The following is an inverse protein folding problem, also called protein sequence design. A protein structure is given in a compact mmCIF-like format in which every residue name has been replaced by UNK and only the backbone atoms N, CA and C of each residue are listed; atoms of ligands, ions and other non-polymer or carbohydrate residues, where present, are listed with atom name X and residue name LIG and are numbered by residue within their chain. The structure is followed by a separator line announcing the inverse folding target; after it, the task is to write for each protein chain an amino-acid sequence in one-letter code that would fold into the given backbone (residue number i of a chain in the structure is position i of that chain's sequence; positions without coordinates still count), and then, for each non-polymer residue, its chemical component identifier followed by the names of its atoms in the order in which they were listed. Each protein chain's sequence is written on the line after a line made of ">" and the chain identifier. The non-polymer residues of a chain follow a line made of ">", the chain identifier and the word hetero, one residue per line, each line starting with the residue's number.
data_IF_439016870186
#
_entry.id   IF_439016870186
#
_cell.length_a   1.000
_cell.length_b   1.000
_cell.length_c   1.000
_cell.angle_alpha   90.00
_cell.angle_beta   90.00
_cell.angle_gamma   90.00
#
_symmetry.space_group_name_H-M   'P 1'
#
loop_
_entity.id
_entity.type
_entity.pdbx_description
1 polymer ?
#
# COMPACT_ATOMS: atom_id res chain seq x y z
N UNK A 1 19.22 -15.87 6.97
CA UNK A 1 18.83 -16.38 5.72
C UNK A 1 17.09 -17.08 5.88
N UNK A 2 16.93 -17.68 6.67
CA UNK A 2 15.45 -18.60 6.82
C UNK A 2 14.29 -17.45 7.24
N UNK A 3 14.76 -16.07 8.16
CA UNK A 3 13.75 -15.63 8.47
C UNK A 3 13.09 -14.45 7.39
N UNK A 4 14.43 -14.06 6.29
CA UNK A 4 13.84 -13.11 5.41
C UNK A 4 13.31 -13.86 4.42
N UNK A 5 13.51 -15.22 3.89
CA UNK A 5 12.56 -15.78 3.02
C UNK A 5 10.85 -16.25 3.82
N UNK A 6 10.87 -16.10 5.27
CA UNK A 6 9.95 -16.11 5.67
C UNK A 6 8.97 -15.00 5.53
N UNK A 7 9.23 -13.90 5.51
CA UNK A 7 8.85 -12.35 5.99
C UNK A 7 8.90 -12.10 4.70
N UNK A 8 9.31 -12.74 3.27
CA UNK A 8 9.30 -11.99 2.02
C UNK A 8 7.84 -13.27 1.18
N UNK A 9 7.51 -14.16 1.87
CA UNK A 9 6.22 -15.11 1.56
C UNK A 9 5.11 -14.28 2.15
N UNK A 10 5.41 -14.37 3.74
CA UNK A 10 4.81 -13.68 4.06
C UNK A 10 3.65 -12.73 3.92
N UNK A 11 4.13 -11.51 3.65
CA UNK A 11 4.10 -10.34 2.48
C UNK A 11 3.62 -10.30 1.03
N UNK A 12 4.34 -11.54 0.44
CA UNK A 12 3.77 -11.52 -0.93
C UNK A 12 2.14 -12.13 -0.40
N UNK A 13 1.65 -13.24 0.54
CA UNK A 13 0.67 -13.62 0.81
C UNK A 13 -0.53 -12.71 1.06
N UNK A 14 0.30 -11.53 2.37
CA UNK A 14 -0.94 -10.50 2.81
C UNK A 14 -0.98 -9.85 1.37
N UNK A 15 0.07 -9.47 0.79
CA UNK A 15 -0.35 -8.73 -0.55
C UNK A 15 -1.53 -8.67 -1.71
N UNK A 16 -0.99 -10.11 -1.86
CA UNK A 16 -2.13 -10.79 -2.86
C UNK A 16 -4.10 -10.86 -1.88
N UNK A 17 -3.83 -11.06 -0.65
CA UNK A 17 -5.05 -11.07 0.17
C UNK A 17 -5.84 -9.43 0.12
N UNK A 18 -4.97 -8.55 0.24
CA UNK A 18 -5.55 -7.09 0.10
C UNK A 18 -6.33 -6.86 -1.10
N UNK A 19 -5.42 -7.78 -2.56
CA UNK A 19 -6.35 -7.57 -4.03
C UNK A 19 -6.88 -8.83 -4.16
N UNK A 20 -7.88 -9.14 -3.43
CA UNK A 20 -8.47 -10.47 -3.31
C UNK A 20 -8.12 -11.35 -3.94
N UNK A 21 -6.70 -11.26 -4.84
CA UNK A 21 -6.11 -12.69 -5.69
C UNK A 21 -6.61 -14.04 -5.07
N UNK A 22 -7.26 -14.92 -5.20
CA UNK A 22 -6.95 -16.54 -4.64
C UNK A 22 -5.49 -16.69 -4.59
N UNK A 23 -4.60 -16.38 -4.96
CA UNK A 23 -3.22 -17.10 -4.63
C UNK A 23 -2.89 -16.71 -3.37
N UNK A 24 -3.10 -16.02 -2.20
CA UNK A 24 -2.76 -15.49 -1.24
C UNK A 24 -2.53 -16.80 -0.01
N UNK A 25 -4.32 -17.49 -0.52
CA UNK A 25 -4.32 -18.01 0.66
C UNK A 25 -3.46 -19.96 0.63
N UNK A 26 -2.70 -19.71 -0.85
CA UNK A 26 -2.16 -20.84 -1.27
C UNK A 26 -0.71 -20.61 -0.91
N UNK A 27 -0.17 -19.45 -1.13
CA UNK A 27 1.26 -19.22 -0.69
C UNK A 27 1.45 -19.29 0.48
N UNK A 28 0.32 -18.57 1.70
CA UNK A 28 0.66 -19.09 3.47
C UNK A 28 -0.93 -18.89 4.13
N UNK A 29 -1.36 -20.01 4.67
CA UNK A 29 -2.56 -19.68 5.19
C UNK A 29 -2.72 -18.62 6.36
N UNK A 30 -3.23 -18.48 6.47
CA UNK A 30 -3.53 -16.67 7.62
C UNK A 30 -2.93 -17.40 8.78
N UNK A 31 -2.01 -17.02 9.90
CA UNK A 31 -2.24 -16.94 10.97
C UNK A 31 -2.90 -16.24 11.84
N UNK A 32 -3.56 -16.92 13.08
CA UNK A 32 -4.69 -16.37 14.06
C UNK A 32 -3.98 -15.88 15.10
N UNK A 33 -2.71 -16.01 15.27
CA UNK A 33 -2.18 -15.26 16.79
C UNK A 33 -0.52 -14.87 16.41
N UNK A 34 -0.69 -13.78 16.48
CA UNK A 34 0.93 -12.88 16.21
C UNK A 34 1.93 -13.56 16.75
N UNK A 35 1.87 -14.14 17.89
CA UNK A 35 2.95 -15.11 19.25
C UNK A 35 3.44 -15.94 18.21
N UNK A 36 3.06 -16.68 17.36
CA UNK A 36 3.28 -18.02 16.27
C UNK A 36 4.19 -17.48 15.08
N UNK A 37 3.93 -16.45 14.74
CA UNK A 37 5.29 -15.54 13.62
C UNK A 37 7.02 -15.58 14.29
N UNK A 38 7.79 -15.62 13.38
CA UNK A 38 8.76 -15.45 13.75
C UNK A 38 9.17 -14.26 13.84
N UNK A 39 10.51 -13.76 14.81
CA UNK A 39 10.70 -12.85 15.09
C UNK A 39 11.19 -11.94 13.62
N UNK A 40 11.07 -10.42 13.19
CA UNK A 40 11.84 -9.85 12.59
C UNK A 40 13.20 -10.25 11.80
N UNK A 41 13.56 -10.21 10.61
CA UNK A 41 14.98 -10.07 10.25
C UNK A 41 15.83 -9.01 11.19
N UNK A 42 17.21 -9.48 11.56
CA UNK A 42 18.13 -8.80 11.56
C UNK A 42 18.53 -7.25 10.72
N UNK A 43 18.07 -6.16 11.62
CA UNK A 43 18.62 -5.00 10.28
C UNK A 43 19.76 -4.59 10.48
N UNK A 44 20.72 -5.14 10.21
CA UNK A 44 22.34 -5.48 9.36
C UNK A 44 22.33 -5.80 8.18
N UNK A 45 22.88 -4.76 7.50
CA UNK A 45 23.48 -5.02 5.99
C UNK A 45 24.60 -6.43 5.86
N UNK A 46 24.56 -7.31 4.84
CA UNK A 46 24.78 -8.47 4.58
C UNK A 46 27.07 -8.42 4.82
N UNK A 47 27.17 -7.16 4.44
CA UNK A 47 28.96 -7.14 5.04
C UNK A 47 29.07 -7.04 6.18
N UNK A 48 27.78 -7.29 7.34
CA UNK A 48 28.53 -7.58 8.83
C UNK A 48 27.73 -8.81 9.15
N UNK A 49 27.04 -9.70 8.16
CA UNK A 49 26.78 -10.99 8.26
C UNK A 49 27.92 -12.16 7.84
N UNK A 50 28.45 -12.35 9.15
CA UNK A 50 29.70 -13.90 8.68
C UNK A 50 29.07 -14.92 9.05
N UNK A 51 30.17 -16.09 8.71
CA UNK A 51 29.55 -17.45 9.11
C UNK A 51 29.92 -17.58 10.32
N UNK A 52 30.24 -17.03 11.24
CA UNK A 52 30.81 -16.96 12.48
C UNK A 52 29.67 -16.49 13.75
N UNK A 53 29.19 -14.68 13.08
CA UNK A 53 28.63 -13.84 13.87
C UNK A 53 27.93 -13.11 12.87
N UNK A 54 26.87 -12.43 13.76
CA UNK A 54 26.00 -11.19 12.85
C UNK A 54 26.97 -9.84 13.83
N UNK A 55 27.61 -9.28 13.28
CA UNK A 55 28.05 -7.41 13.77
C UNK A 55 27.23 -6.71 13.92
N UNK A 56 27.24 -5.64 14.68
CA UNK A 56 26.77 -4.31 14.65
C UNK A 56 26.55 -3.69 13.36
N UNK A 57 25.75 -2.83 12.55
CA UNK A 57 25.71 -2.00 11.67
C UNK A 57 26.43 -1.07 12.65
N UNK A 58 27.60 0.03 11.25
CA UNK A 58 27.51 1.21 11.83
C UNK A 58 26.58 2.31 12.11
N UNK A 59 27.05 2.75 13.22
CA UNK A 59 26.25 4.18 13.85
C UNK A 59 25.81 5.30 12.70
N UNK A 60 24.95 5.80 12.64
CA UNK A 60 23.99 6.82 11.65
C UNK A 60 23.81 5.88 10.42
N UNK A 61 24.23 4.59 10.13
CA UNK A 61 24.15 4.23 8.84
C UNK A 61 22.64 3.28 8.84
N UNK A 62 21.23 3.60 8.48
CA UNK A 62 20.24 2.71 8.41
C UNK A 62 20.54 1.78 7.53
N UNK A 63 19.61 0.27 8.05
CA UNK A 63 20.12 -0.52 7.17
C UNK A 63 19.34 -1.08 6.33
N UNK A 64 19.86 -1.89 5.04
CA UNK A 64 18.85 -2.10 3.33
C UNK A 64 17.79 -2.63 4.03
N UNK A 65 17.55 -3.78 5.37
CA UNK A 65 16.18 -4.05 5.79
C UNK A 65 15.67 -3.43 6.02
N UNK A 66 15.74 -2.30 6.85
CA UNK A 66 15.09 -1.18 7.54
C UNK A 66 14.00 -1.06 6.48
N UNK A 67 13.68 -1.07 5.53
CA UNK A 67 11.89 -0.90 5.07
C UNK A 67 11.70 -1.85 4.32
N UNK A 68 12.48 -3.15 4.33
CA UNK A 68 11.80 -4.47 4.53
C UNK A 68 11.11 -4.69 5.98
N UNK A 69 11.60 -4.24 7.01
CA UNK A 69 10.83 -4.46 8.27
C UNK A 69 9.97 -3.89 8.30
N UNK A 70 9.58 -2.53 7.79
CA UNK A 70 8.77 -1.70 7.70
C UNK A 70 7.47 -1.84 6.93
N UNK A 71 7.45 -2.53 6.01
CA UNK A 71 6.89 -3.41 5.13
C UNK A 71 5.87 -4.33 5.61
N UNK A 72 7.21 -5.55 6.42
CA UNK A 72 6.40 -6.43 7.17
C UNK A 72 5.16 -6.30 8.49
N UNK A 73 5.71 -4.88 8.80
CA UNK A 73 5.03 -4.77 10.36
C UNK A 73 3.24 -3.96 9.21
N UNK A 74 3.69 -3.29 8.47
CA UNK A 74 2.49 -2.71 7.72
C UNK A 74 1.11 -3.66 7.07
N UNK A 75 2.05 -5.19 6.85
CA UNK A 75 1.48 -5.79 6.56
C UNK A 75 0.87 -7.09 7.66
N UNK A 76 1.51 -6.92 8.79
CA UNK A 76 1.38 -7.77 9.95
C UNK A 76 -0.22 -7.09 10.83
N UNK A 77 -0.41 -5.69 10.50
CA UNK A 77 -0.99 -5.03 11.26
C UNK A 77 -2.58 -5.64 10.60
N UNK A 78 -2.89 -6.14 10.16
CA UNK A 78 -4.32 -6.79 9.27
C UNK A 78 -4.03 -8.41 9.30
N UNK A 79 -2.97 -8.88 9.63
CA UNK A 79 -2.88 -10.83 9.54
C UNK A 79 -4.32 -11.74 10.23
N UNK A 80 -4.39 -10.66 11.47
CA UNK A 80 -5.66 -11.08 12.61
C UNK A 80 -6.98 -10.91 11.81
N UNK A 81 -7.04 -9.96 10.92
CA UNK A 81 -8.41 -9.86 9.85
C UNK A 81 -8.45 -11.32 9.20
N UNK A 82 -7.79 -11.42 8.24
CA UNK A 82 -7.41 -12.56 7.67
C UNK A 82 -7.37 -13.31 7.88
N UNK A 83 -7.38 -13.94 9.52
CA UNK A 83 -7.32 -15.10 9.19
C UNK A 83 -8.59 -15.79 10.39
N UNK A 84 -9.14 -14.53 10.74
CA UNK A 84 -10.84 -14.26 10.99
C UNK A 84 -11.79 -14.70 9.47
N UNK A 85 -11.09 -13.81 8.73
CA UNK A 85 -12.02 -13.85 7.04
C UNK A 85 -12.22 -15.43 6.60
N UNK A 86 -10.81 -16.04 6.54
CA UNK A 86 -10.59 -17.48 6.64
C UNK A 86 -11.77 -18.40 6.77
N UNK A 87 -11.67 -18.12 8.27
CA UNK A 87 -12.55 -18.85 9.36
C UNK A 87 -14.37 -19.13 9.12
N UNK A 88 -14.52 -17.50 8.75
CA UNK A 88 -16.00 -16.89 8.69
C UNK A 88 -16.41 -16.87 7.72
N UNK A 89 -15.52 -16.60 6.44
CA UNK A 89 -15.76 -15.89 5.16
C UNK A 89 -15.86 -14.68 5.21
N UNK A 90 -15.33 -13.92 4.27
CA UNK A 90 -14.66 -12.51 4.12
C UNK A 90 -16.44 -11.51 4.23
N UNK A 91 -17.34 -11.83 3.68
CA UNK A 91 -18.86 -10.79 3.48
C UNK A 91 -19.88 -11.67 4.38
N UNK A 92 -19.29 -11.80 5.30
CA UNK A 92 -19.96 -12.23 6.52
C UNK A 92 -19.69 -11.71 7.91
N UNK A 93 -21.35 -10.95 8.47
CA UNK A 93 -21.48 -10.01 9.38
C UNK A 93 -21.58 -10.97 10.78
N UNK A 94 -21.07 -11.73 12.21
CA UNK A 94 -21.36 -12.45 12.76
C UNK A 94 -21.18 -11.88 14.23
N UNK A 95 -20.18 -11.21 14.35
CA UNK A 95 -20.31 -10.05 16.00
C UNK A 95 -19.83 -8.74 15.16
N UNK A 96 -20.84 -8.14 14.76
CA UNK A 96 -20.84 -6.53 14.55
C UNK A 96 -19.54 -5.34 15.07
N UNK A 97 -20.00 -5.34 16.48
CA UNK A 97 -19.33 -4.59 17.54
C UNK A 97 -17.58 -5.45 17.31
N UNK A 98 -17.93 -6.40 17.93
CA UNK A 98 -15.94 -6.84 17.71
C UNK A 98 -15.62 -6.66 16.31
N UNK A 99 -16.03 -7.29 14.99
CA UNK A 99 -15.47 -6.86 14.14
C UNK A 99 -14.90 -5.73 13.38
N UNK A 100 -16.01 -4.26 13.83
CA UNK A 100 -14.74 -2.95 14.13
C UNK A 100 -14.39 -3.05 14.94
N UNK A 101 -14.00 -3.24 15.99
CA UNK A 101 -13.10 -3.21 16.73
C UNK A 101 -11.49 -4.12 16.63
N UNK A 102 -11.86 -5.03 15.60
CA UNK A 102 -10.40 -5.68 14.74
C UNK A 102 -10.23 -4.97 14.07
N UNK A 103 -11.11 -4.27 13.04
CA UNK A 103 -10.64 -3.49 12.14
C UNK A 103 -10.19 -2.09 12.77
N UNK A 104 -10.49 -1.82 13.30
CA UNK A 104 -9.95 -0.29 14.05
C UNK A 104 -8.48 -0.49 14.47
N UNK A 105 -8.32 -1.48 15.18
CA UNK A 105 -7.28 -1.97 15.77
C UNK A 105 -6.33 -2.38 14.78
N UNK A 106 -6.61 -3.19 13.63
CA UNK A 106 -5.57 -3.37 12.25
C UNK A 106 -5.19 -2.09 12.05
N UNK A 107 -6.26 -1.01 11.64
CA UNK A 107 -5.70 0.26 10.96
C UNK A 107 -4.94 1.22 11.71
N UNK A 108 -5.04 1.54 13.52
CA UNK A 108 -4.14 1.76 14.21
C UNK A 108 -2.49 1.52 14.07
N UNK A 109 -2.63 -0.02 13.97
CA UNK A 109 -1.64 -0.99 14.07
C UNK A 109 -0.45 -0.45 12.94
N UNK A 110 -1.45 -0.69 11.55
CA UNK A 110 -1.06 0.02 10.26
C UNK A 110 -0.32 1.14 10.41
N UNK A 111 -0.92 2.40 11.25
CA UNK A 111 -0.34 3.56 11.12
C UNK A 111 1.00 3.88 12.16
N UNK A 112 1.09 2.58 12.98
CA UNK A 112 2.08 3.01 14.23
C UNK A 112 2.95 1.87 13.40
N UNK A 113 3.24 1.26 12.75
CA UNK A 113 4.21 0.90 11.97
C UNK A 113 5.40 1.59 11.14
N UNK A 114 4.80 2.79 11.24
CA UNK A 114 5.84 3.61 10.33
C UNK A 114 6.59 4.86 11.66
N UNK A 115 5.74 5.05 12.69
CA UNK A 115 6.23 5.70 13.74
C UNK A 115 7.45 6.47 14.01
N UNK A 116 8.10 4.90 14.09
CA UNK A 116 9.41 4.91 14.67
C UNK A 116 10.69 4.76 13.08
N UNK A 117 9.96 5.14 12.42
CA UNK A 117 10.66 4.93 10.79
C UNK A 117 11.90 6.20 10.76
N UNK A 118 13.04 5.53 10.03
CA UNK A 118 14.23 6.57 10.80
C UNK A 118 14.10 7.25 9.46
N UNK A 119 14.69 8.81 10.07
CA UNK A 119 14.62 9.86 9.23
C UNK A 119 14.72 9.89 7.28
N UNK A 120 15.46 9.17 6.99
CA UNK A 120 15.76 8.56 5.77
C UNK A 120 14.29 8.16 4.94
N UNK A 121 14.03 7.21 5.85
CA UNK A 121 12.50 6.59 5.56
C UNK A 121 11.45 7.56 5.75
N UNK A 122 11.48 8.78 6.24
CA UNK A 122 10.64 9.25 6.42
C UNK A 122 9.77 10.00 5.15
N UNK A 123 8.89 10.34 5.36
CA UNK A 123 8.08 11.08 3.78
C UNK A 123 8.14 12.64 4.58
N UNK A 124 8.84 13.26 3.60
CA UNK A 124 9.25 15.03 4.62
C UNK A 124 8.31 15.74 3.69
N UNK A 125 7.18 16.43 4.53
CA UNK A 125 5.99 17.46 4.02
C UNK A 125 6.64 18.71 3.32
N UNK A 126 8.26 18.94 4.20
CA UNK A 126 8.99 20.37 3.29
C UNK A 126 9.97 19.80 2.88
N UNK A 127 10.54 18.79 2.12
CA UNK A 127 11.09 18.64 1.15
C UNK A 127 11.28 19.79 0.10
N UNK A 128 11.96 20.73 -0.25
CA UNK A 128 12.38 21.47 -1.08
C UNK A 128 11.98 20.09 -2.39
N UNK A 129 11.14 20.05 -3.43
CA UNK A 129 11.06 19.50 -4.38
C UNK A 129 12.38 18.47 -5.16
N UNK A 130 11.90 17.57 -5.07
CA UNK A 130 13.05 16.70 -5.87
C UNK A 130 13.00 17.04 -7.67
N UNK A 131 14.02 18.05 -7.48
CA UNK A 131 14.14 19.08 -8.83
C UNK A 131 13.81 18.81 -9.73
N UNK A 132 12.40 18.77 -10.41
CA UNK A 132 11.61 18.22 -11.51
C UNK A 132 11.83 19.31 -12.87
N UNK A 133 12.48 19.15 -14.07
CA UNK A 133 13.02 17.68 -14.51
C UNK A 133 14.45 17.17 -13.93
N UNK A 134 14.77 15.89 -13.46
CA UNK A 134 16.24 15.86 -12.82
C UNK A 134 16.96 16.59 -13.70
N UNK A 135 18.07 17.40 -13.24
CA UNK A 135 19.08 18.08 -13.45
C UNK A 135 20.17 17.23 -14.13
N UNK A 136 19.73 16.45 -15.74
CA UNK A 136 20.82 15.91 -16.16
C UNK A 136 19.90 14.39 -16.52
N UNK A 137 20.17 13.92 -16.96
CA UNK A 137 19.80 12.85 -17.76
C UNK A 137 20.60 11.28 -17.48
N UNK A 138 21.33 11.83 -15.96
CA UNK A 138 22.26 10.70 -15.24
C UNK A 138 20.92 9.98 -14.06
N UNK A 139 19.94 10.30 -14.17
CA UNK A 139 18.86 9.77 -13.05
C UNK A 139 18.27 8.16 -13.45
N UNK A 140 18.25 7.65 -14.74
CA UNK A 140 18.01 6.40 -14.46
C UNK A 140 18.77 5.33 -14.00
N UNK A 141 18.07 4.28 -13.49
CA UNK A 141 19.11 3.27 -13.18
C UNK A 141 19.97 2.69 -14.64
N UNK A 142 19.28 2.90 -15.85
CA UNK A 142 19.43 2.23 -16.55
C UNK A 142 20.86 2.97 -17.18
N UNK A 143 21.14 4.27 -17.24
CA UNK A 143 21.95 4.88 -17.46
C UNK A 143 23.45 4.61 -16.65
N UNK A 144 23.16 4.25 -15.68
CA UNK A 144 24.19 3.79 -14.39
C UNK A 144 24.46 2.22 -14.88
N UNK A 145 23.43 1.26 -15.14
CA UNK A 145 23.71 0.32 -15.87
C UNK A 145 24.33 0.07 -17.09
N UNK A 146 24.14 0.79 -18.22
CA UNK A 146 24.78 0.86 -19.12
C UNK A 146 25.95 1.33 -19.14
N UNK A 147 26.60 1.92 -18.27
CA UNK A 147 27.83 2.71 -18.22
C UNK A 147 28.33 1.26 -18.03
N UNK A 148 28.02 0.44 -17.01
CA UNK A 148 28.90 -0.70 -16.09
C UNK A 148 28.66 -2.24 -17.05
N UNK A 149 28.21 -2.10 -18.07
CA UNK A 149 28.06 -3.37 -18.82
C UNK A 149 29.20 -3.57 -19.86
N UNK A 150 30.11 -4.82 -19.44
CA UNK A 150 31.35 -4.98 -19.80
C UNK A 150 31.53 -5.48 -21.44
N UNK A 151 30.41 -5.69 -21.83
CA UNK A 151 30.07 -5.79 -23.68
C UNK A 151 30.29 -4.55 -24.50
N UNK A 152 30.40 -3.47 -23.86
CA UNK A 152 30.45 -2.10 -24.87
C UNK A 152 31.50 -1.51 -24.85
N UNK A 153 32.54 -2.42 -24.29
CA UNK A 153 34.28 -1.65 -24.04
C UNK A 153 34.60 -2.32 -25.29
N UNK A 154 34.18 -1.64 -26.73
CA UNK A 154 35.01 -1.99 -27.65
C UNK A 154 35.63 -0.66 -28.04
N UNK A 155 37.00 -0.11 -27.72
CA UNK A 155 37.79 0.54 -28.71
C UNK A 155 37.99 1.89 -28.08
N UNK A 156 39.20 2.03 -27.08
CA UNK A 156 39.76 3.33 -26.95
C UNK A 156 40.51 3.38 -25.38
N UNK A 157 41.48 2.58 -25.45
CA UNK A 157 42.72 2.94 -24.46
C UNK A 157 43.30 4.14 -24.96
N UNK A 158 43.70 5.58 -23.91
CA UNK A 158 44.43 5.89 -23.70
C UNK A 158 45.14 5.42 -21.96
N UNK A 159 46.55 5.17 -22.45
CA UNK A 159 47.19 5.20 -20.87
C UNK A 159 47.68 6.66 -20.49
N UNK A 160 46.77 7.53 -19.27
CA UNK A 160 47.66 8.02 -18.75
C UNK A 160 48.24 7.32 -17.51
N UNK A 161 49.54 8.35 -17.60
CA UNK A 161 50.67 7.44 -16.72
C UNK A 161 50.84 8.09 -15.26
N UNK A 162 49.77 8.34 -14.58
CA UNK A 162 49.75 8.41 -13.10
C UNK A 162 49.11 7.70 -12.59
N UNK A 163 49.33 6.85 -10.67
CA UNK A 163 48.24 5.73 -10.73
C UNK A 163 47.30 6.05 -9.27
N UNK A 164 46.42 7.08 -10.06
CA UNK A 164 45.42 7.74 -9.33
C UNK A 164 44.08 7.04 -10.11
N UNK A 165 43.80 5.76 -9.93
CA UNK A 165 42.21 5.27 -9.62
C UNK A 165 41.82 5.51 -8.54
N UNK A 166 40.39 6.03 -8.68
CA UNK A 166 39.54 6.22 -7.33
C UNK A 166 39.39 7.59 -6.99
N UNK A 167 39.10 9.09 -7.96
CA UNK A 167 38.68 10.06 -7.62
C UNK A 167 37.82 10.66 -8.47
N UNK A 168 37.00 10.14 -9.68
CA UNK A 168 36.01 10.76 -10.59
C UNK A 168 34.61 10.21 -10.52
N UNK A 169 34.21 9.06 -9.59
CA UNK A 169 33.12 8.89 -9.22
C UNK A 169 32.93 9.59 -8.15
N UNK A 170 33.55 10.73 -7.70
CA UNK A 170 32.93 11.66 -6.41
C UNK A 170 32.05 12.47 -7.00
N UNK A 171 31.59 13.09 -8.35
CA UNK A 171 30.65 13.88 -8.11
C UNK A 171 29.39 13.69 -9.16
N UNK A 172 29.09 12.14 -8.37
CA UNK A 172 27.22 11.96 -8.79
C UNK A 172 26.81 12.31 -8.04
N UNK A 173 25.61 13.49 -8.00
CA UNK A 173 24.92 14.24 -6.50
C UNK A 173 24.30 13.35 -5.25
N UNK A 174 23.98 11.98 -5.90
CA UNK A 174 23.67 11.14 -5.20
C UNK A 174 23.96 9.69 -5.32
N UNK A 175 24.29 8.84 -3.49
CA UNK A 175 25.01 7.80 -3.11
C UNK A 175 23.73 7.13 -3.94
N UNK A 176 24.12 5.49 -3.97
CA UNK A 176 23.59 4.45 -4.67
C UNK A 176 22.52 4.30 -3.29
N UNK A 177 23.08 4.25 -2.20
CA UNK A 177 21.89 4.60 -0.83
C UNK A 177 21.05 5.59 -0.88
N UNK A 178 21.11 6.72 -1.48
CA UNK A 178 19.98 8.04 -1.43
C UNK A 178 19.36 7.51 -2.04
N UNK A 179 19.50 6.62 -3.42
CA UNK A 179 18.22 6.17 -4.17
C UNK A 179 17.61 4.87 -3.98
N UNK A 180 18.19 4.10 -3.10
CA UNK A 180 17.10 2.46 -2.33
C UNK A 180 16.45 3.30 -1.22
N UNK A 181 16.57 4.39 0.06
CA UNK A 181 15.95 5.05 0.37
C UNK A 181 14.41 5.62 -0.24
N UNK A 182 15.30 6.04 -1.42
CA UNK A 182 13.56 6.46 -2.45
C UNK A 182 12.97 5.51 -2.39
N UNK A 183 13.54 4.47 -3.14
CA UNK A 183 12.87 3.48 -3.82
C UNK A 183 12.31 2.82 -2.37
N UNK A 184 12.99 2.76 -1.28
CA UNK A 184 12.03 2.09 0.33
C UNK A 184 10.93 2.93 0.55
N UNK A 185 11.12 4.25 0.30
CA UNK A 185 10.45 4.95 0.90
C UNK A 185 8.83 5.14 -0.23
N UNK A 186 8.97 4.86 -1.71
CA UNK A 186 7.88 4.52 -2.26
C UNK A 186 7.34 3.19 -2.09
N UNK A 187 7.88 1.96 -1.82
CA UNK A 187 7.21 1.13 -1.16
C UNK A 187 6.45 1.11 0.23
N UNK A 188 7.23 1.45 1.23
CA UNK A 188 6.70 1.51 2.37
C UNK A 188 5.41 2.30 2.53
N UNK A 189 5.34 3.24 1.86
CA UNK A 189 4.01 4.00 1.91
C UNK A 189 3.45 4.26 0.99
N UNK A 190 3.44 3.63 -0.53
CA UNK A 190 2.29 2.77 -1.16
C UNK A 190 1.76 1.34 -0.61
N UNK A 191 2.62 0.75 0.20
CA UNK A 191 1.79 -0.04 0.38
C UNK A 191 1.32 0.22 2.10
N UNK A 192 1.79 1.16 2.68
CA UNK A 192 0.97 1.54 3.87
C UNK A 192 -0.45 2.15 3.47
N UNK A 193 -0.29 3.20 2.45
CA UNK A 193 -1.90 3.75 2.11
C UNK A 193 -2.56 2.68 1.44
N UNK A 194 -2.53 1.66 0.80
CA UNK A 194 -3.04 0.59 0.24
C UNK A 194 -3.68 -0.75 1.14
N UNK A 195 -2.54 -0.52 2.23
CA UNK A 195 -3.64 -1.04 3.39
C UNK A 195 -4.29 -0.66 4.35
N UNK A 196 -3.97 0.61 4.32
CA UNK A 196 -5.50 1.88 5.03
C UNK A 196 -6.51 2.08 4.36
N UNK A 197 -6.85 1.88 2.90
CA UNK A 197 -7.31 1.79 2.05
C UNK A 197 -8.41 0.31 2.08
N UNK A 198 -7.70 -0.47 2.42
CA UNK A 198 -7.83 -1.63 2.33
C UNK A 198 -9.24 -2.17 3.25
N UNK A 199 -8.12 -1.22 4.94
CA UNK A 199 -9.28 -1.62 5.88
C UNK A 199 -10.68 -0.67 6.12
N UNK A 200 -10.49 0.77 5.90
CA UNK A 200 -11.23 1.44 5.54
C UNK A 200 -12.58 0.78 4.43
N UNK A 201 -12.53 0.30 3.61
CA UNK A 201 -13.20 -0.80 2.57
C UNK A 201 -13.95 -1.84 3.03
N UNK A 202 -12.94 -2.84 3.73
CA UNK A 202 -13.45 -3.72 4.92
C UNK A 202 -14.54 -3.40 5.47
N UNK A 203 -14.12 -2.39 6.67
CA UNK A 203 -15.19 -1.50 7.38
C UNK A 203 -16.64 -1.22 6.37
N UNK A 204 -16.60 -0.66 5.23
CA UNK A 204 -17.89 -0.24 4.94
C UNK A 204 -18.54 -1.32 4.06
N UNK A 205 -17.68 -2.40 3.74
CA UNK A 205 -18.19 -3.52 3.50
C UNK A 205 -19.01 -3.96 4.49
N UNK A 206 -18.39 -4.29 5.52
CA UNK A 206 -19.42 -4.98 6.59
C UNK A 206 -20.59 -4.36 7.05
N UNK A 207 -20.28 -2.54 7.19
CA UNK A 207 -21.33 -2.09 7.68
C UNK A 207 -22.81 -2.11 6.62
N UNK A 208 -22.32 -2.15 5.43
CA UNK A 208 -23.53 -1.99 4.53
C UNK A 208 -24.10 -3.69 4.58
N UNK A 209 -23.42 -4.37 4.84
CA UNK A 209 -23.99 -5.92 5.04
C UNK A 209 -24.98 -6.20 6.46
N UNK A 210 -24.56 -5.59 7.39
CA UNK A 210 -25.06 -5.57 8.73
C UNK A 210 -26.29 -4.84 8.91
N UNK A 211 -26.21 -3.28 8.12
CA UNK A 211 -27.42 -2.80 7.79
C UNK A 211 -28.50 -2.92 7.09
N UNK A 212 -28.16 -3.76 6.21
CA UNK A 212 -29.05 -4.53 5.31
C UNK A 212 -29.66 -5.66 6.33
N UNK A 213 -29.22 -6.55 7.07
CA UNK A 213 -29.62 -7.09 7.53
C UNK A 213 -30.28 -6.68 8.88
N UNK A 214 -29.97 -5.38 9.18
CA UNK A 214 -30.98 -4.93 10.33
C UNK A 214 -32.36 -4.34 9.59
N UNK A 215 -32.38 -3.94 8.70
CA UNK A 215 -33.38 -3.52 7.60
C UNK A 215 -34.28 -4.68 6.98
N UNK A 216 -33.81 -5.84 7.22
CA UNK A 216 -34.61 -6.88 7.11
C UNK A 216 -35.42 -7.80 8.11
N UNK A 217 -34.77 -7.28 9.28
CA UNK A 217 -34.82 -8.18 11.07
C UNK A 217 -36.41 -6.47 11.57
N UNK A 218 -35.98 -5.36 10.70
CA UNK A 218 -37.64 -4.82 11.27
C UNK A 218 -38.90 -5.16 11.07
N UNK A 219 -39.87 -5.52 11.33
CA UNK A 219 -40.97 -6.07 11.04
C UNK A 219 -41.73 -4.89 10.83
N UNK A 220 -42.35 -4.75 9.34
CA UNK A 220 -42.94 -3.87 8.71
C UNK A 220 -44.40 -3.63 9.46
N UNK A 221 -44.62 -2.75 10.20
CA UNK A 221 -45.55 -2.16 11.26
C UNK A 221 -46.83 -1.93 10.31
N UNK A 222 -47.37 -2.54 9.81
CA UNK A 222 -48.97 -1.92 9.29
C UNK A 222 -49.30 -3.09 8.08
N UNK A 223 -49.10 -3.80 8.32
CA UNK A 223 -50.53 -5.02 7.66
C UNK A 223 -50.21 -6.47 8.14
N UNK A 224 -51.44 -7.31 8.52
CA UNK A 224 -51.13 -8.35 8.72
C UNK A 224 -51.34 -9.06 7.36
N UNK A 225 -50.10 -10.45 6.90
CA UNK A 225 -50.33 -11.08 6.03
C UNK A 225 -51.53 -12.12 6.41
N UNK A 226 -51.64 -12.78 4.82
CA UNK A 226 -52.67 -13.40 5.19
C UNK A 226 -52.28 -14.85 5.00
N UNK A 227 -52.70 -15.72 6.32
CA UNK A 227 -52.27 -17.35 6.59
C UNK A 227 -51.61 -18.08 5.37
N UNK A 228 -51.10 -18.58 4.88
CA UNK A 228 -50.86 -19.32 4.00
C UNK A 228 -49.23 -20.16 4.81
N UNK A 229 -49.69 -21.18 5.13
CA UNK A 229 -48.35 -22.68 5.79
C UNK A 229 -47.52 -22.91 4.62
N UNK A 230 -46.32 -23.04 4.91
CA UNK A 230 -45.29 -24.34 5.18
C UNK A 230 -44.04 -24.29 5.47
N UNK A 231 -43.32 -25.12 5.75
CA UNK A 231 -42.63 -25.65 7.18
C UNK A 231 -41.32 -25.16 7.44
N UNK A 232 -41.20 -24.97 8.58
CA UNK A 232 -39.51 -24.34 8.86
C UNK A 232 -38.49 -25.57 8.81
N UNK A 233 -37.58 -25.81 8.17
CA UNK A 233 -36.82 -26.97 8.56
C UNK A 233 -35.03 -25.96 8.11
N UNK A 234 -34.62 -25.15 9.68
CA UNK A 234 -33.26 -24.62 9.37
C UNK A 234 -32.52 -26.04 10.78
N UNK A 235 -31.96 -26.89 9.77
CA UNK A 235 -31.16 -27.75 10.65
C UNK A 235 -30.07 -26.63 10.55
N UNK A 236 -29.01 -26.14 12.17
CA UNK A 236 -28.31 -25.30 12.27
C UNK A 236 -27.27 -26.60 12.78
N UNK A 237 -25.86 -27.08 12.54
CA UNK A 237 -25.32 -27.86 12.85
C UNK A 237 -24.37 -26.79 14.54
N UNK A 238 -24.18 -28.01 15.28
CA UNK A 238 -23.87 -27.10 16.79
C UNK A 238 -22.30 -26.86 16.41
N UNK A 239 -22.01 -26.06 17.55
CA UNK A 239 -20.78 -25.23 18.04
C UNK A 239 -19.88 -26.66 18.39
N UNK A 240 -18.57 -26.71 17.82
CA UNK A 240 -17.42 -27.25 18.56
C UNK A 240 -16.43 -26.09 19.21
N UNK A 241 -16.49 -25.35 20.66
CA UNK A 241 -16.14 -25.16 21.68
C UNK A 241 -14.75 -25.43 22.12
N UNK A 242 -13.44 -25.59 21.48
CA UNK A 242 -12.22 -25.43 22.90
C UNK A 242 -11.03 -24.73 22.31
N UNK A 243 -10.85 -23.18 22.31
CA UNK A 243 -9.89 -22.86 23.28
C UNK A 243 -10.06 -21.61 24.47
N UNK A 244 -9.38 -22.10 25.28
CA UNK A 244 -10.00 -21.59 26.58
C UNK A 244 -9.16 -20.03 26.71
N UNK A 245 -8.36 -19.16 25.43
CA UNK A 245 -7.57 -17.97 25.48
C UNK A 245 -8.60 -17.08 25.33
N UNK A 246 -10.08 -17.32 25.12
CA UNK A 246 -10.54 -16.11 24.11
C UNK A 246 -12.20 -15.90 25.72
N UNK A 247 -11.85 -16.27 26.99
CA UNK A 247 -12.79 -15.76 27.89
C UNK A 247 -11.84 -15.34 29.36
N UNK A 248 -12.04 -13.83 28.94
CA UNK A 248 -12.13 -12.61 29.76
C UNK A 248 -12.04 -11.41 29.45
N UNK A 249 -13.34 -10.74 29.42
CA UNK A 249 -13.05 -9.36 30.19
C UNK A 249 -14.80 -8.98 29.10
N UNK A 250 -15.62 -10.05 29.52
CA UNK A 250 -16.83 -8.99 29.76
C UNK A 250 -17.32 -8.51 31.03
N UNK A 251 -16.88 -7.20 31.74
CA UNK A 251 -17.59 -6.18 32.08
C UNK A 251 -18.40 -5.33 31.78
N UNK A 252 -19.51 -5.56 32.13
CA UNK A 252 -21.17 -4.98 31.63
C UNK A 252 -20.83 -3.38 31.48
N UNK A 253 -20.87 -3.17 30.39
CA UNK A 253 -20.26 -1.61 29.75
C UNK A 253 -21.67 -1.43 29.50
N UNK A 254 -22.13 -0.15 29.80
CA UNK A 254 -23.92 0.58 29.67
C UNK A 254 -23.95 0.44 28.25
N UNK A 255 -25.55 0.43 27.96
CA UNK A 255 -25.99 0.07 26.40
C UNK A 255 -25.22 1.80 25.91
N UNK A 256 -25.41 2.60 26.32
CA UNK A 256 -25.08 4.09 26.34
C UNK A 256 -23.72 4.35 25.66
N UNK A 257 -22.80 3.60 27.00
CA UNK A 257 -21.38 3.62 25.68
C UNK A 257 -21.08 3.25 25.06
N UNK A 258 -21.80 1.89 24.49
CA UNK A 258 -21.05 1.54 23.60
C UNK A 258 -22.07 2.09 22.33
N UNK A 259 -22.96 2.63 22.19
CA UNK A 259 -23.41 3.09 21.05
C UNK A 259 -22.64 4.19 20.55
N UNK A 260 -22.29 5.26 21.50
CA UNK A 260 -21.32 6.21 21.48
C UNK A 260 -20.04 6.12 20.49
N UNK A 261 -19.57 4.79 21.45
CA UNK A 261 -18.29 4.70 21.33
C UNK A 261 -18.64 3.44 19.51
N UNK A 262 -19.74 3.09 19.02
CA UNK A 262 -19.90 2.98 17.91
C UNK A 262 -19.95 4.43 16.66
N UNK A 263 -20.50 5.25 17.09
CA UNK A 263 -20.38 6.09 16.26
C UNK A 263 -19.41 6.96 16.67
N UNK A 264 -18.17 7.13 17.56
CA UNK A 264 -16.70 7.51 17.09
C UNK A 264 -16.22 6.65 16.37
N UNK A 265 -15.99 5.21 16.34
CA UNK A 265 -15.54 4.41 15.33
C UNK A 265 -15.92 4.50 13.24
N UNK A 266 -17.06 4.64 13.24
CA UNK A 266 -17.51 5.28 12.39
C UNK A 266 -17.03 6.59 11.74
N UNK A 267 -17.19 7.82 12.21
CA UNK A 267 -16.46 8.79 12.31
C UNK A 267 -15.00 8.91 11.94
N UNK A 268 -13.87 7.99 13.19
CA UNK A 268 -12.90 7.50 12.63
C UNK A 268 -12.66 6.82 11.32
N UNK A 269 -13.39 6.18 10.79
CA UNK A 269 -13.65 5.75 9.50
C UNK A 269 -13.74 6.71 8.32
N UNK A 270 -14.66 7.59 8.28
CA UNK A 270 -15.14 8.60 7.79
C UNK A 270 -13.75 9.81 7.56
N UNK A 271 -12.93 9.81 8.42
CA UNK A 271 -11.80 10.98 8.78
C UNK A 271 -10.49 10.16 8.16
N UNK A 272 -10.88 8.46 8.28
CA UNK A 272 -9.16 7.76 7.79
C UNK A 272 -9.52 8.03 6.05
N UNK A 273 -10.66 8.18 5.70
CA UNK A 273 -10.41 8.12 4.53
C UNK A 273 -10.33 9.38 3.37
N UNK A 274 -10.54 10.47 4.22
CA UNK A 274 -10.04 11.52 4.00
C UNK A 274 -8.41 11.78 4.07
N UNK A 275 -8.15 11.24 5.24
CA UNK A 275 -6.37 11.13 5.24
C UNK A 275 -5.91 10.49 4.32
N UNK A 276 -6.47 9.42 3.64
CA UNK A 276 -5.66 8.42 2.71
C UNK A 276 -5.99 9.75 1.39
N UNK A 277 -7.01 10.04 1.36
CA UNK A 277 -7.01 11.18 -0.11
C UNK A 277 -5.68 12.11 -0.05
N UNK A 278 -5.24 12.78 1.52
CA UNK A 278 -4.11 13.58 1.85
C UNK A 278 -3.23 13.11 1.58
N UNK A 279 -2.91 11.70 1.95
CA UNK A 279 -1.68 11.12 1.65
C UNK A 279 -1.10 10.92 0.61
N UNK A 280 -2.08 9.80 -0.25
CA UNK A 280 -1.80 10.17 -1.44
C UNK A 280 -1.58 11.17 -2.31
N UNK A 281 -1.69 12.14 -2.24
CA UNK A 281 -1.44 13.67 -3.02
C UNK A 281 0.23 13.67 -1.94
N UNK A 282 0.32 13.75 -1.02
CA UNK A 282 1.62 14.12 -0.63
C UNK A 282 2.90 13.14 -1.34
N UNK A 283 2.17 11.65 -0.51
CA UNK A 283 3.24 10.68 -1.38
C UNK A 283 3.56 10.56 -2.89
N UNK A 284 2.45 11.16 -3.43
CA UNK A 284 2.81 11.60 -5.37
C UNK A 284 3.60 12.66 -5.36
N UNK A 285 3.31 13.98 -4.36
CA UNK A 285 4.40 15.05 -4.27
C UNK A 285 5.63 14.19 -4.38
N UNK A 286 5.94 13.33 -3.30
CA UNK A 286 7.41 13.16 -2.15
C UNK A 286 8.37 12.21 -3.60
N UNK A 287 7.79 11.30 -4.03
CA UNK A 287 8.11 10.22 -4.79
C UNK A 287 8.51 10.34 -6.15
N UNK A 288 9.76 10.24 -6.90
CA UNK A 288 10.55 10.56 -8.05
C UNK A 288 10.47 9.76 -8.70
N UNK A 289 10.28 9.86 -10.47
CA UNK A 289 9.68 8.68 -11.11
C UNK A 289 11.14 7.87 -11.66
N UNK A 290 11.98 8.47 -11.06
CA UNK A 290 13.41 7.98 -11.59
C UNK A 290 13.84 6.71 -10.69
N UNK A 291 13.02 7.29 -9.11
CA UNK A 291 12.82 6.04 -8.26
C UNK A 291 12.31 5.11 -7.87
N UNK A 292 11.53 4.91 -9.46
CA UNK A 292 10.43 3.92 -9.16
C UNK A 292 10.59 3.29 -10.31
N UNK A 293 11.21 3.18 -11.31
CA UNK A 293 11.89 2.28 -12.31
C UNK A 293 11.81 0.59 -11.89
N UNK A 294 12.64 0.42 -10.86
CA UNK A 294 12.79 -1.06 -10.00
C UNK A 294 11.22 -1.69 -9.94
N UNK A 295 9.85 -0.91 -9.15
CA UNK A 295 9.03 -0.82 -8.65
C UNK A 295 7.80 -0.38 -9.33
N UNK A 296 7.70 0.59 -10.18
CA UNK A 296 6.94 1.47 -10.55
C UNK A 296 5.72 0.99 -11.60
N UNK A 297 5.51 -0.47 -11.67
CA UNK A 297 4.33 -1.26 -11.89
C UNK A 297 3.69 -1.46 -10.62
N UNK A 298 4.78 -2.48 -9.99
CA UNK A 298 3.37 -2.56 -8.38
C UNK A 298 3.32 -1.68 -7.46
N UNK A 299 3.52 -0.03 -7.49
CA UNK A 299 3.36 0.70 -6.56
C UNK A 299 2.12 1.93 -7.59
N UNK A 300 2.56 1.49 -9.37
CA UNK A 300 1.12 2.09 -10.07
C UNK A 300 0.01 1.04 -9.95
N UNK A 301 0.38 -0.15 -9.44
CA UNK A 301 -0.77 -0.57 -9.85
C UNK A 301 -1.80 -0.83 -7.86
N UNK A 302 -0.91 -0.92 -7.07
CA UNK A 302 -1.23 -0.35 -5.67
C UNK A 302 -1.99 0.91 -5.25
N UNK A 303 -1.24 2.06 -6.33
CA UNK A 303 -1.94 3.58 -6.09
C UNK A 303 -3.45 3.79 -6.61
N UNK A 304 -3.51 2.75 -7.94
CA UNK A 304 -4.11 3.00 -8.78
C UNK A 304 -5.71 2.19 -8.04
N UNK A 305 -5.16 0.79 -7.22
CA UNK A 305 -5.93 0.31 -6.63
C UNK A 305 -6.74 1.28 -5.33
N UNK A 306 -5.81 1.74 -4.68
CA UNK A 306 -6.37 2.91 -3.82
C UNK A 306 -7.20 4.09 -4.35
N UNK A 307 -6.73 4.91 -4.97
CA UNK A 307 -7.75 5.70 -5.95
C UNK A 307 -8.85 5.24 -6.73
N UNK A 308 -8.75 3.35 -6.96
CA UNK A 308 -10.51 3.08 -7.39
C UNK A 308 -11.32 2.81 -6.11
N UNK A 309 -10.44 2.65 -4.79
CA UNK A 309 -11.53 2.39 -3.67
C UNK A 309 -12.03 3.70 -3.13
N UNK A 310 -11.48 4.57 -3.36
CA UNK A 310 -11.55 5.97 -3.25
C UNK A 310 -13.18 7.01 -3.76
N UNK A 311 -13.07 6.43 -5.09
CA UNK A 311 -13.86 6.62 -6.17
C UNK A 311 -15.21 6.27 -5.48
N UNK A 312 -15.94 7.21 -5.40
CA UNK A 312 -17.78 6.97 -5.25
C UNK A 312 -18.22 6.51 -6.24
N UNK A 313 -19.29 5.46 -5.94
CA UNK A 313 -20.68 5.01 -6.96
C UNK A 313 -21.86 5.40 -5.59
N UNK A 314 -22.58 5.93 -6.81
CA UNK A 314 -23.89 6.58 -6.18
C UNK A 314 -24.61 5.96 -5.18
N UNK A 315 -24.23 5.58 -4.66
CA UNK A 315 -25.04 4.61 -3.60
C UNK A 315 -24.55 4.14 -2.51
N UNK A 316 -22.96 4.90 -2.23
CA UNK A 316 -22.80 4.18 -0.79
C UNK A 316 -22.67 5.53 0.02
N UNK A 317 -22.66 5.21 1.55
CA UNK A 317 -22.04 5.49 2.34
C UNK A 317 -20.86 5.86 2.85
N UNK A 318 -19.83 5.15 1.70
CA UNK A 318 -18.67 5.23 2.27
C UNK A 318 -17.94 6.31 1.68
N UNK A 319 -18.76 7.39 1.40
CA UNK A 319 -17.74 8.60 0.45
C UNK A 319 -18.42 10.34 1.89
N UNK A 320 -18.53 9.27 3.06
CA UNK A 320 -18.39 10.81 3.96
C UNK A 320 -17.23 11.18 3.92
N UNK A 321 -16.63 12.39 3.94
CA UNK A 321 -15.35 12.81 4.15
C UNK A 321 -15.89 14.41 4.90
N UNK A 322 -15.64 14.45 5.91
CA UNK A 322 -15.58 15.44 6.69
C UNK A 322 -15.38 16.67 6.63
N UNK A 323 -14.30 17.05 5.73
CA UNK A 323 -13.71 18.28 5.33
C UNK A 323 -13.49 18.64 3.97
N UNK A 324 -13.44 17.81 3.04
CA UNK A 324 -13.46 17.33 1.67
C UNK A 324 -14.26 17.83 0.69
N UNK A 325 -14.80 17.69 -0.29
CA UNK A 325 -15.80 18.13 -1.11
C UNK A 325 -15.58 16.49 -1.83
N UNK A 326 -16.62 15.68 -1.61
CA UNK A 326 -16.41 13.98 -2.23
C UNK A 326 -16.60 14.91 -3.86
N UNK A 327 -17.50 15.30 -4.56
CA UNK A 327 -17.56 15.47 -6.03
C UNK A 327 -16.00 16.06 -6.51
N UNK A 328 -15.38 16.66 -5.59
CA UNK A 328 -13.92 17.47 -6.24
C UNK A 328 -13.20 16.20 -5.97
N UNK A 329 -13.40 15.61 -5.19
CA UNK A 329 -12.52 14.41 -4.86
C UNK A 329 -12.88 13.27 -5.84
N UNK A 330 -13.69 13.35 -6.04
CA UNK A 330 -14.12 12.13 -7.34
C UNK A 330 -13.80 12.90 -8.95
N UNK A 331 -14.11 14.25 -9.47
CA UNK A 331 -13.19 14.53 -10.29
C UNK A 331 -11.67 14.17 -10.65
N UNK A 332 -11.09 14.71 -9.31
CA UNK A 332 -9.74 14.42 -9.24
C UNK A 332 -9.35 12.90 -9.71
N UNK A 333 -9.84 12.47 -8.57
CA UNK A 333 -9.31 10.90 -8.30
C UNK A 333 -9.55 10.31 -10.51
N UNK A 334 -10.83 10.33 -11.02
CA UNK A 334 -10.94 10.51 -12.72
C UNK A 334 -9.84 10.53 -13.43
N UNK A 335 -9.65 11.49 -13.49
CA UNK A 335 -8.35 12.34 -14.47
C UNK A 335 -7.12 11.81 -13.84
N UNK A 336 -7.13 11.28 -12.70
CA UNK A 336 -5.54 10.93 -12.01
C UNK A 336 -5.47 9.19 -12.46
N UNK A 337 -6.78 8.76 -12.73
CA UNK A 337 -6.71 7.47 -12.51
C UNK A 337 -6.35 7.29 -14.23
N UNK A 338 -7.06 7.83 -15.14
CA UNK A 338 -6.44 8.30 -16.44
C UNK A 338 -5.39 8.46 -16.86
N UNK A 339 -4.43 8.89 -16.18
CA UNK A 339 -2.71 9.32 -15.87
C UNK A 339 -2.03 8.05 -15.80
N UNK A 340 -2.61 7.62 -14.54
CA UNK A 340 -2.48 5.79 -14.24
C UNK A 340 -2.42 5.18 -14.92
N UNK A 341 -3.33 5.07 -16.09
CA UNK A 341 -4.02 3.91 -17.20
C UNK A 341 -2.76 4.25 -17.89
N UNK A 342 -2.66 5.62 -18.41
CA UNK A 342 -1.15 5.39 -19.97
C UNK A 342 -0.28 5.19 -18.89
N UNK A 343 0.07 5.64 -17.83
CA UNK A 343 1.61 5.26 -16.90
C UNK A 343 2.20 3.41 -17.39
N UNK A 344 1.10 2.78 -16.74
CA UNK A 344 0.72 1.61 -16.89
C UNK A 344 1.09 0.51 -18.29
N UNK A 345 0.09 1.20 -19.38
CA UNK A 345 0.19 0.90 -20.85
C UNK A 345 1.84 0.64 -20.90
N UNK A 346 2.05 2.56 -21.01
CA UNK A 346 3.65 2.30 -21.09
C UNK A 346 4.63 1.47 -20.58
N UNK A 347 4.70 1.43 -19.14
CA UNK A 347 5.84 0.34 -18.48
C UNK A 347 5.41 -1.07 -18.47
N UNK A 348 4.40 -1.70 -18.90
CA UNK A 348 4.24 -2.95 -19.27
C UNK A 348 4.03 -3.56 -20.49
N UNK A 349 3.47 -2.76 -21.50
CA UNK A 349 3.52 -3.34 -23.02
C UNK A 349 5.04 -2.44 -23.54
N UNK A 350 5.41 -1.40 -23.45
CA UNK A 350 6.21 -0.67 -23.96
C UNK A 350 7.79 -1.72 -23.94
N UNK A 351 7.30 -2.07 -22.30
CA UNK A 351 9.21 -2.27 -22.18
C UNK A 351 9.32 -3.99 -22.57
N UNK A 352 8.44 -4.70 -22.22
CA UNK A 352 8.09 -5.96 -22.20
C UNK A 352 8.20 -6.89 -23.82
N UNK A 353 7.50 -5.94 -24.93
CA UNK A 353 7.28 -5.98 -26.20
C UNK A 353 7.64 -5.23 -27.05
N UNK A 354 8.94 -4.83 -27.16
CA UNK A 354 9.34 -3.81 -28.71
C UNK A 354 9.02 -4.38 -29.63
N UNK A 355 8.81 -6.00 -30.03
CA UNK A 355 9.18 -6.21 -31.17
C UNK A 355 7.30 -6.84 -31.62
N UNK A 356 6.25 -6.55 -30.52
CA UNK A 356 4.78 -6.67 -31.15
C UNK A 356 3.86 -5.85 -31.30
N UNK A 357 4.21 -5.74 -33.16
CA UNK A 357 3.63 -4.57 -33.43
C UNK A 357 2.22 -4.44 -33.22
N UNK A 358 1.24 -3.60 -32.88
CA UNK A 358 0.12 -3.24 -32.77
C UNK A 358 -0.28 -2.83 -34.31
N UNK A 359 -1.41 -3.19 -34.55
CA UNK A 359 -2.31 -3.09 -35.85
C UNK A 359 -2.14 -1.76 -36.63
N UNK A 360 -1.30 -0.85 -35.94
CA UNK A 360 -0.91 0.20 -36.82
C UNK A 360 0.58 0.47 -37.12
N UNK A 361 1.29 -0.15 -37.63
CA UNK A 361 2.67 -0.21 -37.60
C UNK A 361 3.71 1.18 -37.55
N UNK A 362 4.27 1.25 -36.28
CA UNK A 362 5.22 1.49 -35.78
C UNK A 362 5.91 1.61 -34.31
N UNK A 363 6.88 0.36 -33.93
CA UNK A 363 7.44 0.18 -32.98
C UNK A 363 7.74 1.20 -32.04
N UNK A 364 7.96 1.74 -31.35
CA UNK A 364 8.06 2.82 -30.70
C UNK A 364 9.78 2.46 -29.93
N UNK A 365 10.69 3.75 -30.24
CA UNK A 365 12.12 3.34 -29.66
C UNK A 365 11.56 3.11 -27.79
N UNK A 366 12.73 2.66 -27.09
CA UNK A 366 12.79 2.85 -25.52
C UNK A 366 12.56 3.94 -24.77
N UNK A 367 13.72 4.97 -25.88
CA UNK A 367 13.61 6.42 -25.79
C UNK A 367 12.07 7.08 -25.92
N UNK A 368 11.82 6.80 -27.09
CA UNK A 368 10.23 7.70 -27.42
C UNK A 368 9.17 7.41 -26.10
N UNK A 369 9.39 6.07 -25.67
CA UNK A 369 8.67 5.34 -25.18
C UNK A 369 8.78 6.23 -23.63
N UNK A 370 10.10 6.18 -22.84
CA UNK A 370 10.93 7.05 -22.05
C UNK A 370 10.15 8.41 -21.67
N UNK A 371 10.09 9.06 -23.19
CA UNK A 371 9.69 10.66 -23.26
C UNK A 371 8.06 10.85 -22.72
N UNK A 372 7.51 9.53 -23.55
CA UNK A 372 6.01 9.68 -23.26
C UNK A 372 5.94 9.83 -21.58
N UNK A 373 6.70 8.88 -20.73
CA UNK A 373 6.44 8.38 -20.15
C UNK A 373 6.67 9.77 -19.02
N UNK A 374 7.52 10.17 -19.31
CA UNK A 374 7.97 11.71 -19.03
C UNK A 374 7.29 12.94 -19.13
N UNK A 375 6.31 13.09 -20.17
CA UNK A 375 5.21 13.51 -20.04
C UNK A 375 4.01 13.44 -18.97
N UNK A 376 4.00 11.59 -18.60
CA UNK A 376 2.51 11.66 -18.53
C UNK A 376 3.17 11.49 -16.39
N UNK A 377 3.87 11.29 -16.22
CA UNK A 377 4.36 11.65 -14.65
C UNK A 377 4.60 13.28 -14.46
N UNK A 378 5.29 13.85 -15.45
CA UNK A 378 4.77 15.82 -15.23
C UNK A 378 3.11 16.03 -15.59
N UNK A 379 2.27 15.63 -16.33
CA UNK A 379 1.01 16.02 -15.68
C UNK A 379 0.25 15.20 -14.58
N UNK A 380 1.09 14.05 -14.47
CA UNK A 380 0.54 13.24 -12.86
C UNK A 380 0.71 14.66 -11.81
N UNK A 381 1.81 15.10 -11.54
CA UNK A 381 2.32 16.21 -10.35
C UNK A 381 1.51 17.37 -10.59
N UNK A 382 1.58 17.98 -12.17
CA UNK A 382 0.92 19.61 -12.06
C UNK A 382 -0.55 19.26 -11.63
N UNK A 383 -1.12 17.93 -11.95
CA UNK A 383 -2.70 17.59 -11.63
C UNK A 383 -2.78 17.48 -10.33
N UNK A 384 -1.74 16.98 -9.44
CA UNK A 384 -1.76 16.83 -7.56
C UNK A 384 -1.67 18.38 -7.48
N UNK A 385 -0.48 19.21 -7.58
CA UNK A 385 -0.53 20.39 -7.70
C UNK A 385 -1.44 21.07 -7.47
N UNK A 386 -2.31 21.56 -8.47
CA UNK A 386 -3.68 21.87 -8.65
C UNK A 386 -4.71 21.36 -7.88
N UNK A 387 -4.99 20.39 -7.08
CA UNK A 387 -6.03 19.87 -6.42
C UNK A 387 -5.49 20.33 -5.11
N UNK A 388 -3.96 20.37 -4.81
CA UNK A 388 -3.27 20.12 -3.75
C UNK A 388 -3.84 21.91 -3.21
N UNK A 389 -3.41 22.48 -4.27
CA UNK A 389 -3.86 24.48 -4.11
C UNK A 389 -5.51 24.60 -3.85
N UNK A 390 -6.53 23.85 -4.74
CA UNK A 390 -7.68 24.15 -4.95
C UNK A 390 -8.33 24.03 -3.56
N UNK A 391 -7.82 22.51 -2.65
CA UNK A 391 -8.70 22.14 -1.88
C UNK A 391 -8.12 22.97 -0.22
N UNK A 392 -6.90 23.93 -0.52
CA UNK A 392 -6.75 24.27 0.98
C UNK A 392 -5.87 23.27 1.82
N UNK A 393 -5.42 22.08 0.85
CA UNK A 393 -5.04 21.45 2.07
C UNK A 393 -3.23 21.76 2.45
N UNK A 394 -3.21 22.18 3.59
CA UNK A 394 -1.79 22.58 3.85
C UNK A 394 -1.52 21.34 4.36
N UNK A 395 -0.09 21.30 3.47
CA UNK A 395 0.83 20.05 3.92
C UNK A 395 1.28 20.65 5.20
N UNK A 396 0.98 20.61 6.52
CA UNK A 396 1.48 20.89 7.81
C UNK A 396 2.55 19.92 8.11
#
# INVERSE_FOLDING_TARGET
>A
SGRRLFWLVFVGAMSSRQLDEAEGDLLMPPIASAERLPPLPAEVDDQYITREAVFPQQEGVVPELAGFNLNCQVYRAFHRLAAIEAVFGADTVYDWDRQKLVVRRALQTVKAAIADAPGELQLHSTGEFGEWPPRSYDASMYSMYAMHSPTTMGGGQYPHPDGRRDSLALTLPFSKRAIQCEIQKANIYGSLLATRSYLVERYWNLFEIHEQQQQTKQPATGEPPPLSSFPSMSSSPPLIATDPRFVSMGQAQSPSETTAALDAIEQSMAVERENIVRDLALLLKSVNQVNMEPNGLSFCNKIRQVASTLLETKKSHRNVMPTLDSNRVNEYLLDFLEILSKLQRLGAAGRIRPDEAGSYGMAKSAEAIEEEELVQWASLKEHQERFLRSEEIMLV
#
